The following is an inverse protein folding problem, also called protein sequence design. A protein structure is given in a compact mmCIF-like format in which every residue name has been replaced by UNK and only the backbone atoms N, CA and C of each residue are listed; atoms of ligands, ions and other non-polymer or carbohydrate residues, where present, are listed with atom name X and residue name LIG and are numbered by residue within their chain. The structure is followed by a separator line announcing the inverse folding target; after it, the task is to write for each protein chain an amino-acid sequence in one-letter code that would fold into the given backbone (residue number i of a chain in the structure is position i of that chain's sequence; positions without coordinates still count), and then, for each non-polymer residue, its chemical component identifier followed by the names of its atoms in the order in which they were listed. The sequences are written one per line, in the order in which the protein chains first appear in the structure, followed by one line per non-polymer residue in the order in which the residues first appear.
data_IF_639644341488
#
_entry.id   IF_639644341488
#
_cell.length_a   1.000
_cell.length_b   1.000
_cell.length_c   1.000
_cell.angle_alpha   90.00
_cell.angle_beta   90.00
_cell.angle_gamma   90.00
#
_symmetry.space_group_name_H-M   'P 1'
#
loop_
_entity.id
_entity.type
_entity.pdbx_description
1 polymer ?
#
# COMPACT_ATOMS: atom_id res chain seq x y z
N UNK A 1 -12.65 -8.70 -22.01
CA UNK A 1 -13.71 -7.94 -22.10
C UNK A 1 -15.11 -8.47 -21.61
N UNK A 2 -15.48 -7.53 -20.64
CA UNK A 2 -17.16 -7.52 -19.68
C UNK A 2 -17.86 -6.28 -19.85
N UNK A 3 -18.92 -5.88 -20.45
CA UNK A 3 -19.46 -4.88 -20.08
C UNK A 3 -21.09 -5.56 -19.87
N UNK A 4 -21.37 -4.99 -18.71
CA UNK A 4 -22.53 -5.06 -17.56
C UNK A 4 -23.41 -3.87 -17.68
N UNK A 5 -24.76 -3.88 -17.73
CA UNK A 5 -26.21 -2.64 -17.58
C UNK A 5 -26.84 -3.17 -16.91
N UNK A 6 -27.28 -2.01 -15.57
CA UNK A 6 -28.82 -2.70 -14.99
C UNK A 6 -28.44 -4.42 -14.27
N UNK A 7 -27.34 -4.98 -14.02
CA UNK A 7 -27.38 -5.95 -13.73
C UNK A 7 -27.16 -7.44 -14.42
N UNK A 8 -27.13 -6.81 -15.41
CA UNK A 8 -27.77 -7.81 -17.09
C UNK A 8 -26.17 -8.20 -17.68
N UNK A 9 -25.55 -8.66 -17.93
CA UNK A 9 -24.12 -8.84 -18.94
C UNK A 9 -24.31 -8.79 -20.21
N UNK A 10 -24.19 -7.22 -20.92
CA UNK A 10 -24.67 -6.62 -22.17
C UNK A 10 -23.64 -7.39 -23.15
N UNK A 11 -22.16 -7.75 -23.19
CA UNK A 11 -21.10 -8.01 -23.79
C UNK A 11 -20.26 -8.87 -23.10
N UNK A 12 -19.25 -10.06 -23.55
CA UNK A 12 -18.58 -10.43 -23.33
C UNK A 12 -17.39 -10.95 -24.71
N UNK A 13 -16.04 -10.85 -24.51
CA UNK A 13 -15.01 -11.35 -25.25
C UNK A 13 -13.64 -11.53 -24.72
N UNK A 14 -12.81 -12.36 -25.04
CA UNK A 14 -11.67 -12.73 -24.93
C UNK A 14 -10.71 -12.11 -26.53
N UNK A 15 -9.87 -11.58 -26.07
CA UNK A 15 -8.67 -11.59 -27.39
C UNK A 15 -7.24 -11.78 -26.47
N UNK A 16 -6.11 -12.23 -27.49
CA UNK A 16 -5.21 -12.34 -27.05
C UNK A 16 -5.20 -14.01 -26.01
N UNK A 17 -3.50 -14.32 -25.65
CA UNK A 17 -3.03 -15.08 -25.04
C UNK A 17 -2.99 -15.18 -23.72
N UNK A 18 -3.35 -16.23 -23.14
CA UNK A 18 -2.89 -15.75 -21.66
C UNK A 18 -0.94 -16.47 -21.02
N UNK A 19 -0.73 -17.18 -22.06
CA UNK A 19 0.89 -17.55 -22.85
C UNK A 19 1.03 -18.00 -23.89
N UNK A 20 1.95 -17.45 -24.71
CA UNK A 20 2.55 -18.02 -25.89
C UNK A 20 1.42 -19.37 -26.20
N UNK A 21 0.93 -19.01 -27.65
CA UNK A 21 -0.06 -20.22 -28.26
C UNK A 21 -1.33 -20.37 -26.98
N UNK A 22 -1.61 -19.86 -26.10
CA UNK A 22 -2.55 -20.39 -25.45
C UNK A 22 -3.67 -19.34 -25.33
N UNK A 23 -4.71 -19.25 -26.35
CA UNK A 23 -6.21 -18.53 -25.92
C UNK A 23 -6.27 -18.07 -24.54
N UNK A 24 -6.42 -16.75 -24.24
CA UNK A 24 -6.68 -16.46 -22.94
C UNK A 24 -8.37 -17.10 -22.43
N UNK A 25 -8.93 -17.75 -21.67
CA UNK A 25 -10.29 -18.17 -21.54
C UNK A 25 -11.23 -17.05 -21.10
N UNK A 26 -12.06 -17.17 -20.35
CA UNK A 26 -13.49 -15.92 -20.01
C UNK A 26 -13.32 -16.51 -18.43
N UNK A 27 -12.58 -17.63 -18.31
CA UNK A 27 -12.18 -18.14 -16.74
C UNK A 27 -10.70 -18.02 -16.25
N UNK A 28 -9.92 -17.62 -17.00
CA UNK A 28 -9.01 -16.74 -17.03
C UNK A 28 -8.33 -16.39 -15.48
N UNK A 29 -7.52 -16.68 -14.62
CA UNK A 29 -6.82 -16.07 -13.46
C UNK A 29 -5.93 -14.52 -13.69
N UNK A 30 -6.53 -13.46 -13.23
CA UNK A 30 -5.56 -12.36 -13.70
C UNK A 30 -5.24 -11.50 -12.50
N UNK A 31 -4.08 -11.40 -12.23
CA UNK A 31 -3.54 -10.69 -11.18
C UNK A 31 -4.12 -9.12 -10.77
N UNK A 32 -4.96 -8.90 -10.31
CA UNK A 32 -5.44 -7.63 -9.86
C UNK A 32 -5.06 -6.68 -9.24
N UNK A 33 -3.89 -6.55 -8.67
CA UNK A 33 -3.07 -5.74 -8.42
C UNK A 33 -3.74 -4.48 -7.27
N UNK A 34 -3.57 -3.14 -7.83
CA UNK A 34 -4.74 -2.14 -7.16
C UNK A 34 -5.76 -2.53 -7.41
N UNK A 35 -6.58 -2.95 -7.94
CA UNK A 35 -8.44 -3.58 -7.74
C UNK A 35 -8.73 -4.66 -6.65
N UNK A 36 -7.55 -5.16 -5.98
CA UNK A 36 -7.52 -5.49 -4.77
C UNK A 36 -8.07 -4.51 -3.72
N UNK A 37 -7.87 -3.78 -3.11
CA UNK A 37 -7.86 -2.22 -2.78
C UNK A 37 -9.74 -2.15 -2.58
N UNK A 38 -10.29 -1.84 -3.21
CA UNK A 38 -11.53 -1.85 -3.46
C UNK A 38 -12.23 -2.50 -2.52
N UNK A 39 -11.90 -4.12 -3.11
CA UNK A 39 -12.29 -4.98 -2.91
C UNK A 39 -12.39 -5.27 -1.04
N UNK A 40 -10.82 -4.73 -0.39
CA UNK A 40 -10.42 -5.05 1.32
C UNK A 40 -11.04 -3.87 1.67
N UNK A 41 -11.42 -2.16 1.03
CA UNK A 41 -12.07 -1.72 1.80
C UNK A 41 -13.25 -1.96 1.85
N UNK A 42 -13.96 -2.38 1.11
CA UNK A 42 -15.43 -2.84 1.20
C UNK A 42 -15.68 -3.75 2.44
N UNK A 43 -14.54 -4.88 2.34
CA UNK A 43 -15.13 -6.09 3.53
C UNK A 43 -14.35 -5.22 4.91
N UNK A 44 -13.96 -4.07 4.90
CA UNK A 44 -13.32 -3.31 6.33
C UNK A 44 -14.74 -2.41 6.34
N UNK A 45 -15.27 -1.91 5.17
CA UNK A 45 -16.53 -0.66 5.25
C UNK A 45 -17.63 -2.13 5.85
N UNK A 46 -17.65 -3.35 5.85
CA UNK A 46 -18.86 -3.97 6.13
C UNK A 46 -18.67 -4.52 7.91
N UNK A 47 -17.25 -4.25 8.24
CA UNK A 47 -17.33 -4.42 9.67
C UNK A 47 -17.75 -3.40 10.56
N UNK A 48 -17.11 -1.97 9.78
CA UNK A 48 -17.89 -0.78 9.96
C UNK A 48 -19.68 -0.68 10.51
N UNK A 49 -19.82 -1.24 9.40
CA UNK A 49 -21.42 -1.34 9.43
C UNK A 49 -22.16 -2.29 10.64
N UNK A 50 -21.35 -3.23 10.71
CA UNK A 50 -21.08 -4.16 12.05
C UNK A 50 -21.36 -3.69 13.70
N UNK A 51 -20.43 -2.17 13.63
CA UNK A 51 -20.45 -1.49 14.67
C UNK A 51 -18.65 -2.08 15.31
N UNK A 52 -18.06 -2.75 14.25
CA UNK A 52 -16.86 -3.20 15.31
C UNK A 52 -15.76 -2.25 15.35
N UNK A 53 -15.10 -1.43 14.17
CA UNK A 53 -14.31 -0.27 14.68
C UNK A 53 -15.62 0.98 13.85
N UNK A 54 -14.97 2.39 14.63
CA UNK A 54 -15.05 3.07 13.88
C UNK A 54 -13.86 4.11 12.72
N UNK A 55 -14.48 4.69 12.10
CA UNK A 55 -13.59 5.55 11.06
C UNK A 55 -12.23 5.95 11.35
N UNK A 56 -13.01 6.72 13.13
CA UNK A 56 -11.95 7.72 13.68
C UNK A 56 -10.95 6.91 14.87
N UNK A 57 -11.26 5.68 14.46
CA UNK A 57 -10.52 4.49 15.89
C UNK A 57 -9.04 4.54 14.82
N UNK A 58 -7.93 4.69 15.96
CA UNK A 58 -6.59 4.79 15.91
C UNK A 58 -5.85 3.62 15.22
N UNK A 59 -5.52 3.51 14.67
CA UNK A 59 -5.11 2.35 13.80
C UNK A 59 -4.08 0.96 14.94
N UNK A 60 -3.30 1.99 15.80
CA UNK A 60 -3.11 1.17 16.88
C UNK A 60 -4.05 0.03 17.63
N UNK A 61 -5.21 0.87 18.12
CA UNK A 61 -5.93 -0.38 18.66
C UNK A 61 -6.28 -1.86 17.88
N UNK A 62 -6.33 -1.84 16.70
CA UNK A 62 -6.14 -3.50 15.82
C UNK A 62 -4.76 -3.64 15.79
N UNK A 63 -3.78 -2.88 15.12
CA UNK A 63 -2.83 -3.38 14.80
C UNK A 63 -1.65 -3.46 15.87
N UNK A 64 -2.02 -2.88 17.03
CA UNK A 64 -0.94 -2.96 18.12
C UNK A 64 0.18 -1.44 18.93
N UNK A 65 0.41 -2.54 19.35
CA UNK A 65 1.28 -0.85 19.87
C UNK A 65 2.40 0.08 19.32
N UNK A 66 3.14 -1.15 18.45
CA UNK A 66 3.77 -0.33 17.43
C UNK A 66 3.59 1.00 16.90
N UNK A 67 2.24 0.87 16.35
CA UNK A 67 1.41 1.85 15.69
C UNK A 67 0.91 3.41 16.63
N UNK A 68 1.57 2.96 18.21
CA UNK A 68 1.50 4.33 18.70
C UNK A 68 2.00 5.52 18.02
N UNK A 69 1.55 7.04 18.16
CA UNK A 69 2.18 7.99 17.74
C UNK A 69 3.55 8.10 18.73
N UNK A 70 3.81 7.55 19.37
CA UNK A 70 4.95 8.21 20.31
C UNK A 70 6.33 7.13 19.72
N UNK A 71 5.89 6.10 19.29
CA UNK A 71 6.46 4.88 18.31
C UNK A 71 6.91 5.06 17.15
N UNK A 72 6.01 6.28 16.77
CA UNK A 72 6.54 6.57 14.92
C UNK A 72 6.97 7.45 15.22
N UNK A 73 7.64 8.12 14.02
CA UNK A 73 8.65 8.82 13.22
C UNK A 73 7.99 9.33 12.21
N UNK A 74 8.26 10.74 11.98
CA UNK A 74 7.54 11.70 10.65
C UNK A 74 9.09 12.11 10.03
N UNK A 75 9.36 11.85 8.73
CA UNK A 75 10.26 12.93 7.48
C UNK A 75 10.79 13.93 8.02
N UNK A 76 11.55 14.81 8.47
CA UNK A 76 11.29 16.13 7.67
C UNK A 76 12.18 16.33 6.65
N UNK A 77 11.09 17.27 5.51
CA UNK A 77 11.80 17.47 4.24
C UNK A 77 13.09 17.61 3.65
N UNK A 78 13.65 16.76 3.10
CA UNK A 78 15.31 16.88 2.97
C UNK A 78 15.76 15.75 2.95
N UNK A 79 17.19 15.59 2.89
CA UNK A 79 17.98 14.60 2.98
C UNK A 79 18.13 13.49 2.01
N UNK A 80 18.98 12.55 2.79
CA UNK A 80 18.86 11.28 1.75
C UNK A 80 18.46 9.64 2.67
N UNK A 81 18.10 9.07 2.19
CA UNK A 81 17.89 7.54 2.58
C UNK A 81 19.28 7.44 3.76
N UNK A 82 20.37 7.42 3.59
CA UNK A 82 21.17 7.40 4.53
C UNK A 82 21.48 8.72 5.43
N UNK A 83 21.07 9.72 5.28
CA UNK A 83 21.00 10.69 6.64
C UNK A 83 19.92 11.74 6.09
N UNK A 84 19.26 11.69 6.79
CA UNK A 84 17.31 12.20 7.32
C UNK A 84 17.60 12.26 8.62
N UNK A 85 16.85 13.59 8.93
CA UNK A 85 16.09 13.75 10.08
C UNK A 85 14.37 13.33 10.44
N UNK A 86 14.41 13.06 11.32
CA UNK A 86 12.87 12.49 11.34
C UNK A 86 12.27 13.61 12.83
N UNK A 87 10.92 13.50 13.12
CA UNK A 87 9.94 14.30 14.10
C UNK A 87 9.51 13.22 14.58
N UNK A 88 8.95 13.29 16.07
CA UNK A 88 7.56 13.04 16.66
C UNK A 88 6.81 12.82 15.47
N UNK A 89 6.08 12.10 15.70
CA UNK A 89 4.29 11.39 14.85
C UNK A 89 3.40 12.23 15.75
N UNK A 90 3.17 13.16 15.91
CA UNK A 90 1.88 14.49 17.06
C UNK A 90 0.51 13.63 16.89
N UNK A 91 0.14 12.92 15.88
CA UNK A 91 -1.04 12.21 15.90
C UNK A 91 -0.98 10.85 15.48
N UNK A 92 -2.50 10.09 15.87
CA UNK A 92 -2.50 8.77 15.72
C UNK A 92 -2.80 8.53 14.11
N UNK A 93 -1.93 7.31 13.59
CA UNK A 93 -2.84 6.58 12.18
C UNK A 93 -4.15 6.44 12.40
N UNK A 94 -5.34 6.74 11.76
CA UNK A 94 -6.34 6.13 12.12
C UNK A 94 -6.99 5.00 10.76
N UNK A 95 -8.23 4.81 10.98
CA UNK A 95 -8.76 3.34 9.53
C UNK A 95 -8.66 4.49 8.55
N UNK A 96 -9.44 5.66 8.92
CA UNK A 96 -9.71 7.05 8.02
C UNK A 96 -8.51 7.21 7.17
N UNK A 97 -7.55 7.44 7.51
CA UNK A 97 -6.38 7.43 7.08
C UNK A 97 -5.64 6.83 6.22
N UNK A 98 -5.72 5.24 6.68
CA UNK A 98 -5.60 4.13 5.50
C UNK A 98 -6.20 3.64 4.84
N UNK A 99 -7.81 4.12 4.56
CA UNK A 99 -8.67 4.15 3.72
C UNK A 99 -8.95 5.17 2.44
N UNK A 100 -7.90 6.47 3.00
CA UNK A 100 -7.81 7.32 2.58
C UNK A 100 -6.16 8.01 1.60
N UNK A 101 -5.51 6.86 1.87
CA UNK A 101 -4.07 6.98 1.73
C UNK A 101 -3.59 8.75 1.98
N UNK A 102 -4.03 8.77 3.94
CA UNK A 102 -3.47 10.03 4.55
C UNK A 102 -2.32 9.50 5.61
N UNK A 103 -2.51 8.44 5.61
CA UNK A 103 -1.36 7.99 7.16
C UNK A 103 0.13 8.19 6.68
N UNK A 104 0.73 8.50 5.28
CA UNK A 104 1.92 9.26 5.21
C UNK A 104 2.98 7.77 5.13
N UNK A 105 2.46 6.97 5.16
CA UNK A 105 2.97 5.36 4.27
C UNK A 105 3.12 6.04 3.01
N UNK A 106 4.80 5.13 2.84
CA UNK A 106 5.09 4.91 1.20
C UNK A 106 4.84 3.70 0.56
N UNK A 107 4.74 3.86 -0.68
CA UNK A 107 5.10 2.49 -1.35
C UNK A 107 6.58 1.55 -1.66
N UNK A 108 8.00 2.96 -1.27
CA UNK A 108 8.88 2.32 -0.94
C UNK A 108 9.69 2.02 -2.65
N UNK A 109 9.05 3.09 -3.04
CA UNK A 109 9.71 2.98 -4.99
C UNK A 109 10.88 3.47 -5.48
N UNK A 110 11.72 2.76 -5.31
CA UNK A 110 13.24 3.40 -5.56
C UNK A 110 13.14 3.55 -7.69
N UNK A 111 13.16 4.64 -7.36
CA UNK A 111 13.45 4.83 -9.18
C UNK A 111 14.92 4.73 -9.51
N UNK A 112 15.92 4.39 -8.67
CA UNK A 112 17.31 4.30 -9.20
C UNK A 112 17.46 2.66 -9.41
N UNK A 113 16.76 1.87 -9.00
CA UNK A 113 16.97 0.35 -8.96
C UNK A 113 16.99 -0.17 -10.62
N UNK A 114 16.28 0.55 -11.45
CA UNK A 114 16.37 -0.04 -12.60
C UNK A 114 15.23 -0.54 -12.79
N UNK A 115 14.47 -1.43 -11.69
CA UNK A 115 13.15 -2.34 -11.75
C UNK A 115 11.78 -1.66 -12.40
N UNK A 116 11.72 0.04 -12.02
CA UNK A 116 10.90 0.55 -11.92
C UNK A 116 10.75 1.34 -13.33
N UNK A 117 10.13 1.12 -14.00
CA UNK A 117 9.83 1.96 -15.50
C UNK A 117 8.37 2.80 -15.50
N UNK A 118 8.19 3.27 -14.27
CA UNK A 118 7.00 4.20 -13.97
C UNK A 118 7.88 5.35 -14.64
N UNK A 119 6.73 5.87 -15.36
CA UNK A 119 6.50 7.21 -15.39
C UNK A 119 6.25 8.32 -14.21
N UNK A 120 5.88 7.46 -13.48
CA UNK A 120 5.62 7.90 -12.16
C UNK A 120 6.83 7.78 -11.04
N UNK A 121 7.30 6.57 -11.23
CA UNK A 121 8.11 7.34 -10.47
C UNK A 121 9.59 7.83 -10.68
N UNK A 122 9.53 8.25 -12.17
CA UNK A 122 10.67 8.82 -12.66
C UNK A 122 10.55 10.34 -12.28
N UNK A 123 9.39 10.77 -11.78
CA UNK A 123 9.16 12.13 -11.25
C UNK A 123 8.31 12.66 -9.84
N UNK A 124 8.79 11.36 -9.32
CA UNK A 124 9.03 11.35 -8.05
C UNK A 124 10.80 11.23 -7.75
N UNK A 125 11.07 12.60 -7.44
CA UNK A 125 12.88 12.23 -6.79
C UNK A 125 12.65 11.81 -5.50
N UNK A 126 14.08 10.51 -5.32
CA UNK A 126 14.38 9.94 -5.13
C UNK A 126 14.05 10.59 -3.21
N UNK A 127 12.76 9.82 -2.91
CA UNK A 127 12.29 9.90 -1.78
C UNK A 127 13.33 9.38 -0.87
N UNK A 128 13.90 10.10 0.68
CA UNK A 128 14.70 9.16 1.51
C UNK A 128 13.85 7.61 2.35
N UNK A 129 12.72 7.69 2.35
CA UNK A 129 11.37 6.63 2.23
C UNK A 129 12.13 5.00 1.63
N UNK A 130 12.25 5.54 0.26
CA UNK A 130 12.12 4.60 -0.83
C UNK A 130 13.88 3.68 -0.15
N UNK A 131 14.57 3.99 0.28
CA UNK A 131 16.13 3.40 0.56
C UNK A 131 15.40 3.13 2.11
N UNK A 132 14.80 2.96 2.73
CA UNK A 132 14.55 3.09 3.87
C UNK A 132 13.43 1.75 4.16
N UNK A 133 12.67 1.84 3.27
CA UNK A 133 11.59 0.43 2.87
C UNK A 133 12.02 -0.21 2.19
N UNK A 134 12.56 -0.29 1.42
CA UNK A 134 14.15 -1.21 1.13
C UNK A 134 14.79 -2.11 1.87
N UNK A 135 15.33 -1.68 2.45
CA UNK A 135 16.07 -2.11 3.80
C UNK A 135 15.21 -2.74 4.71
N UNK A 136 14.65 -2.24 5.02
CA UNK A 136 13.13 -2.81 6.14
C UNK A 136 12.22 -4.21 5.38
N UNK A 137 12.60 -4.44 3.84
CA UNK A 137 11.97 -5.65 3.62
C UNK A 137 10.45 -5.15 3.10
N UNK A 138 9.93 -3.94 2.99
CA UNK A 138 8.60 -3.44 2.96
C UNK A 138 7.86 -2.59 1.64
N UNK A 139 9.21 -2.64 0.40
CA UNK A 139 8.89 -1.85 -0.25
C UNK A 139 7.78 -2.61 -1.04
N UNK A 140 7.27 -1.91 -2.11
CA UNK A 140 6.45 -2.57 -2.73
C UNK A 140 7.25 -3.95 -3.90
N UNK A 141 8.44 -3.61 -3.93
CA UNK A 141 9.17 -4.77 -4.64
C UNK A 141 9.19 -5.56 -3.89
N UNK A 142 9.76 -5.66 -2.69
CA UNK A 142 9.74 -6.74 -1.50
C UNK A 142 8.18 -7.65 -1.95
N UNK A 143 7.23 -6.75 -1.49
CA UNK A 143 5.83 -7.50 -1.68
C UNK A 143 5.48 -8.08 -3.05
N UNK A 144 5.82 -7.65 -4.01
CA UNK A 144 5.77 -8.32 -5.55
C UNK A 144 6.82 -9.12 -6.14
N UNK A 145 7.73 -9.22 -5.30
CA UNK A 145 8.96 -9.99 -5.72
C UNK A 145 9.11 -11.05 -6.57
N UNK A 146 9.79 -12.08 -6.56
CA UNK A 146 9.76 -13.38 -7.60
C UNK A 146 9.79 -14.39 -6.43
N UNK A 147 10.24 -13.86 -5.43
CA UNK A 147 10.39 -14.96 -4.15
C UNK A 147 9.59 -14.74 -3.25
N UNK A 148 8.90 -15.61 -2.25
CA UNK A 148 8.26 -15.77 -1.46
C UNK A 148 8.58 -15.14 -0.39
N UNK A 149 7.34 -14.22 0.30
CA UNK A 149 7.89 -13.59 1.29
C UNK A 149 8.25 -14.41 2.20
N UNK A 150 9.03 -14.51 2.77
CA UNK A 150 9.37 -15.41 3.96
C UNK A 150 8.83 -14.37 5.45
N UNK A 151 8.41 -13.46 5.17
CA UNK A 151 7.34 -13.11 5.96
C UNK A 151 5.89 -12.85 6.35
N UNK A 152 5.46 -12.75 7.70
CA UNK A 152 3.99 -13.09 7.75
C UNK A 152 3.57 -11.88 7.28
N UNK A 153 1.71 -11.76 7.33
CA UNK A 153 0.96 -10.75 7.36
C UNK A 153 1.12 -9.51 8.60
N UNK A 154 1.20 -10.20 9.90
CA UNK A 154 1.53 -9.56 10.87
C UNK A 154 3.05 -9.00 10.84
N UNK A 155 4.08 -9.77 10.64
CA UNK A 155 5.28 -9.42 10.53
C UNK A 155 5.56 -8.03 10.01
N UNK A 156 4.90 -8.11 8.36
CA UNK A 156 4.66 -7.14 7.52
C UNK A 156 4.65 -6.03 7.84
N UNK A 157 3.38 -5.97 8.58
CA UNK A 157 2.72 -4.77 9.12
C UNK A 157 3.16 -4.45 10.08
N UNK A 158 3.97 -5.10 11.38
CA UNK A 158 4.88 -4.87 12.23
C UNK A 158 6.05 -3.74 11.70
N UNK A 159 7.15 -4.63 10.59
CA UNK A 159 7.64 -4.17 10.16
C UNK A 159 7.51 -2.68 9.59
N UNK A 160 6.05 -2.59 8.91
CA UNK A 160 5.85 -1.29 8.37
C UNK A 160 6.17 -0.43 9.50
N UNK A 161 4.98 -0.53 10.71
CA UNK A 161 5.04 0.52 11.98
C UNK A 161 6.16 1.15 12.22
N UNK A 162 7.75 0.59 11.86
CA UNK A 162 8.73 0.88 12.32
C UNK A 162 9.42 1.84 11.49
N UNK A 163 8.92 1.99 9.99
CA UNK A 163 9.13 2.75 9.36
C UNK A 163 8.60 3.72 9.34
N UNK A 164 9.53 5.41 8.86
CA UNK A 164 9.20 6.90 8.73
C UNK A 164 8.16 6.91 8.23
N UNK A 165 7.46 7.42 8.54
CA UNK A 165 5.84 8.55 7.86
C UNK A 165 6.39 9.79 6.83
N UNK A 166 6.40 9.58 5.89
CA UNK A 166 6.52 10.70 4.85
C UNK A 166 6.23 12.20 5.81
N UNK A 167 4.89 12.45 5.93
CA UNK A 167 4.27 13.73 6.39
C UNK A 167 3.16 13.23 8.09
N UNK A 168 2.67 13.78 8.49
CA UNK A 168 1.96 14.20 9.89
C UNK A 168 0.52 13.06 8.79
N UNK A 169 0.00 12.42 9.61
CA UNK A 169 -1.48 11.93 9.67
C UNK A 169 -2.38 12.63 9.30
N UNK A 170 -3.11 12.58 7.87
CA UNK A 170 -4.06 13.19 8.06
C UNK A 170 -3.75 14.91 6.80
N UNK A 171 -2.58 14.92 7.03
CA UNK A 171 -2.17 16.35 6.45
C UNK A 171 -2.16 16.34 5.21
N UNK A 172 -1.40 15.13 4.05
CA UNK A 172 -1.35 15.15 2.85
C UNK A 172 -2.25 14.09 2.01
N UNK A 173 -1.93 13.72 1.04
CA UNK A 173 -2.71 12.55 0.33
C UNK A 173 -1.06 12.49 -0.68
#
# INVERSE_FOLDING_TARGET
TLVARHGKIAHVATAGEATPGSPIQLDALCRMHSISKPITSVALMMLHEEGRFQLDDPAWKYLGDKWRPQNMRVLVPGGTSDDFETVPCERAVSCHHLLTHTAGLSYGLNPTDGRTQSPVAAQEAANPLDGIYERMGVSIHSALGAAPLETTLAQFVDKLAECTLMYQPGEKW
#
